data_IF_488822429289
#
_entry.id   IF_488822429289
#
_cell.length_a   1.000
_cell.length_b   1.000
_cell.length_c   1.000
_cell.angle_alpha   90.00
_cell.angle_beta   90.00
_cell.angle_gamma   90.00
#
_symmetry.space_group_name_H-M   'P 1'
#
loop_
_entity.id
_entity.type
_entity.pdbx_description
1 polymer ?
#
# COMPACT_ATOMS: atom_id res chain seq x y z
N UNK A 1 -21.87 58.77 -30.65
CA UNK A 1 -21.34 57.82 -28.92
C UNK A 1 -20.22 57.14 -29.39
N UNK A 2 -19.20 57.56 -29.04
CA UNK A 2 -17.84 56.74 -29.30
C UNK A 2 -17.23 55.74 -28.44
N UNK A 3 -17.50 53.72 -28.88
CA UNK A 3 -17.20 53.29 -28.12
C UNK A 3 -15.51 52.25 -28.38
N UNK A 4 -14.70 52.55 -27.37
CA UNK A 4 -13.62 52.71 -27.83
C UNK A 4 -13.65 51.08 -26.83
N UNK A 5 -12.27 50.23 -28.03
CA UNK A 5 -12.04 48.88 -27.63
C UNK A 5 -11.27 48.75 -26.18
N UNK A 6 -11.64 47.22 -26.02
CA UNK A 6 -10.75 46.59 -25.03
C UNK A 6 -11.21 44.95 -25.63
N UNK A 7 -10.17 44.45 -26.82
CA UNK A 7 -9.86 43.21 -27.12
C UNK A 7 -9.26 42.92 -26.32
N UNK A 8 -9.54 41.79 -25.11
CA UNK A 8 -9.05 41.10 -24.09
C UNK A 8 -7.81 39.94 -25.00
N UNK A 9 -7.02 40.03 -25.27
CA UNK A 9 -6.11 38.87 -25.59
C UNK A 9 -6.35 37.74 -25.02
N UNK A 10 -6.95 36.74 -25.00
CA UNK A 10 -6.66 35.66 -24.24
C UNK A 10 -5.49 34.85 -25.37
N UNK A 11 -4.62 34.68 -24.80
CA UNK A 11 -3.47 33.73 -24.91
C UNK A 11 -3.91 32.37 -24.31
N UNK A 12 -4.92 31.59 -25.30
CA UNK A 12 -5.48 30.37 -24.95
C UNK A 12 -3.65 29.42 -25.12
N UNK A 13 -3.29 29.10 -24.03
CA UNK A 13 -2.22 27.86 -23.95
C UNK A 13 -3.36 27.04 -24.57
N UNK A 14 -3.14 26.59 -25.54
CA UNK A 14 -3.34 25.26 -26.16
C UNK A 14 -2.28 24.52 -25.91
N UNK A 15 -2.06 24.26 -24.70
CA UNK A 15 -1.42 22.85 -24.32
C UNK A 15 -2.26 21.83 -24.94
N UNK A 16 -1.84 21.36 -26.58
CA UNK A 16 -2.27 20.11 -26.62
C UNK A 16 -2.79 18.90 -25.73
N UNK A 17 -3.81 18.96 -25.93
CA UNK A 17 -4.18 17.79 -24.79
C UNK A 17 -3.01 16.68 -25.47
N UNK A 18 -2.44 15.73 -24.29
CA UNK A 18 -1.50 14.50 -24.30
C UNK A 18 -2.84 13.65 -24.62
N UNK A 19 -3.14 13.23 -25.80
CA UNK A 19 -4.17 12.31 -26.24
C UNK A 19 -3.24 11.14 -24.98
N UNK A 20 -4.47 10.54 -24.18
CA UNK A 20 -4.36 9.46 -23.50
C UNK A 20 -4.00 8.11 -24.25
N UNK A 21 -2.51 8.11 -24.54
CA UNK A 21 -2.25 6.84 -25.22
C UNK A 21 -3.05 5.69 -24.93
N UNK A 22 -3.98 5.53 -26.25
CA UNK A 22 -5.16 4.71 -26.53
C UNK A 22 -4.55 2.83 -26.41
N UNK A 23 -3.26 2.36 -25.86
CA UNK A 23 -2.46 1.48 -24.82
C UNK A 23 -2.34 1.81 -23.67
N UNK A 24 -2.44 2.62 -22.84
CA UNK A 24 -2.37 2.95 -21.49
C UNK A 24 -3.58 2.09 -20.78
N UNK A 25 -2.82 0.69 -20.74
CA UNK A 25 -3.28 -0.08 -19.76
C UNK A 25 -4.26 0.71 -18.39
N UNK A 26 -3.94 1.97 -17.96
CA UNK A 26 -4.24 2.35 -16.92
C UNK A 26 -5.30 3.57 -17.32
N UNK A 27 -5.67 4.08 -19.15
CA UNK A 27 -6.36 5.04 -19.09
C UNK A 27 -8.12 4.78 -18.78
N UNK A 28 -8.31 3.14 -18.48
CA UNK A 28 -10.00 3.02 -18.06
C UNK A 28 -9.87 2.00 -16.85
N UNK A 29 -9.09 2.49 -16.12
CA UNK A 29 -8.65 1.52 -14.85
C UNK A 29 -9.96 1.80 -13.49
N UNK A 30 -10.31 2.83 -13.77
CA UNK A 30 -11.71 2.87 -13.05
C UNK A 30 -13.13 2.38 -13.24
N UNK A 31 -13.18 2.52 -14.78
CA UNK A 31 -14.41 1.82 -15.41
C UNK A 31 -14.90 0.50 -15.31
N UNK A 32 -13.50 -0.35 -15.19
CA UNK A 32 -14.44 -1.59 -15.43
C UNK A 32 -13.32 -2.70 -13.97
N UNK A 33 -13.99 -1.87 -12.87
CA UNK A 33 -14.22 -3.16 -11.66
C UNK A 33 -15.23 -3.70 -11.78
N UNK A 34 -15.02 -5.21 -11.95
CA UNK A 34 -15.56 -6.21 -12.11
C UNK A 34 -14.74 -7.07 -10.94
N UNK A 35 -14.88 -7.63 -9.80
CA UNK A 35 -14.12 -8.96 -9.39
C UNK A 35 -14.96 -10.04 -9.87
N UNK A 36 -14.10 -10.24 -11.17
CA UNK A 36 -14.23 -11.66 -11.66
C UNK A 36 -13.31 -12.58 -10.84
N UNK A 37 -13.40 -13.56 -11.02
CA UNK A 37 -12.43 -14.41 -10.39
C UNK A 37 -12.46 -16.01 -11.18
N UNK A 38 -11.23 -16.54 -11.52
CA UNK A 38 -10.78 -17.34 -12.99
C UNK A 38 -10.24 -18.53 -12.08
N UNK A 39 -10.71 -19.69 -12.05
CA UNK A 39 -10.09 -20.79 -12.04
C UNK A 39 -9.28 -21.60 -12.79
N UNK A 40 -9.07 -20.48 -14.29
CA UNK A 40 -8.28 -20.90 -15.40
C UNK A 40 -6.69 -20.89 -14.19
N UNK A 41 -5.85 -22.32 -14.71
CA UNK A 41 -4.97 -22.59 -14.13
C UNK A 41 -3.80 -21.89 -15.25
N UNK A 42 -3.96 -22.00 -16.23
CA UNK A 42 -3.10 -21.68 -17.33
C UNK A 42 -2.08 -20.08 -16.73
N UNK A 43 -1.26 -20.18 -17.17
CA UNK A 43 -0.05 -19.01 -16.81
C UNK A 43 -0.30 -17.65 -17.91
N UNK A 44 -0.24 -16.76 -17.32
CA UNK A 44 -0.24 -15.25 -17.55
C UNK A 44 1.19 -14.67 -17.37
N UNK A 45 1.37 -14.16 -18.62
CA UNK A 45 2.20 -12.91 -18.74
C UNK A 45 1.97 -11.51 -18.02
N UNK A 46 2.08 -11.15 -17.03
CA UNK A 46 2.09 -9.89 -16.75
C UNK A 46 3.01 -9.04 -16.62
N UNK A 47 2.85 -7.83 -17.38
CA UNK A 47 4.18 -6.35 -17.39
C UNK A 47 3.39 -5.03 -16.62
N UNK A 48 4.45 -4.97 -15.22
CA UNK A 48 3.88 -3.80 -15.28
C UNK A 48 5.17 -3.28 -15.64
N UNK A 49 4.93 -2.08 -15.81
CA UNK A 49 5.69 -0.75 -16.44
C UNK A 49 5.50 0.35 -16.11
N UNK A 50 6.24 0.85 -15.38
CA UNK A 50 6.42 2.84 -15.33
C UNK A 50 7.12 3.44 -16.00
N UNK A 51 6.20 4.05 -17.29
CA UNK A 51 7.33 4.99 -18.39
C UNK A 51 8.15 5.80 -17.95
N UNK A 52 8.07 6.57 -16.95
CA UNK A 52 9.01 7.60 -16.34
C UNK A 52 9.97 7.64 -16.11
N UNK A 53 10.28 6.15 -15.18
CA UNK A 53 11.45 5.54 -14.18
C UNK A 53 11.80 4.53 -15.40
N UNK A 54 11.38 4.37 -16.53
CA UNK A 54 11.76 2.83 -17.36
C UNK A 54 11.50 1.78 -16.37
N UNK A 55 11.51 1.38 -15.37
CA UNK A 55 10.78 0.23 -14.50
C UNK A 55 9.94 -0.38 -14.47
N UNK A 56 10.47 -1.62 -15.01
CA UNK A 56 9.61 -2.82 -14.94
C UNK A 56 9.84 -4.21 -14.10
N UNK A 57 8.76 -4.79 -14.09
CA UNK A 57 8.51 -6.47 -13.44
C UNK A 57 7.57 -7.04 -15.16
N UNK A 58 7.86 -7.85 -14.82
CA UNK A 58 7.46 -9.29 -15.92
C UNK A 58 7.21 -10.25 -14.98
N UNK A 59 6.24 -10.55 -14.81
CA UNK A 59 5.51 -11.97 -14.10
C UNK A 59 5.11 -12.74 -14.75
N UNK A 60 5.24 -14.40 -14.56
CA UNK A 60 4.67 -15.63 -15.17
C UNK A 60 3.41 -16.46 -13.86
N UNK A 61 2.04 -15.67 -13.96
CA UNK A 61 1.76 -16.31 -12.33
C UNK A 61 0.75 -17.15 -12.95
N UNK A 62 -0.10 -18.07 -12.92
CA UNK A 62 -1.18 -18.83 -12.89
C UNK A 62 -2.43 -17.83 -13.04
N UNK A 63 -3.52 -18.19 -13.96
CA UNK A 63 -4.35 -16.85 -14.11
C UNK A 63 -5.46 -16.87 -12.46
N UNK A 64 -5.37 -17.85 -11.78
CA UNK A 64 -5.80 -18.38 -10.18
C UNK A 64 -5.65 -17.82 -9.34
N UNK A 65 -4.55 -17.52 -9.09
CA UNK A 65 -3.65 -16.41 -8.35
C UNK A 65 -4.33 -15.08 -8.21
N UNK A 66 -4.72 -14.46 -9.59
CA UNK A 66 -5.37 -13.28 -9.89
C UNK A 66 -6.52 -12.65 -9.14
N UNK A 67 -6.44 -11.62 -7.95
CA UNK A 67 -7.45 -11.08 -7.77
C UNK A 67 -7.98 -9.63 -8.34
N UNK A 68 -8.99 -9.99 -8.89
CA UNK A 68 -9.42 -8.76 -9.51
C UNK A 68 -9.58 -6.57 -9.15
N UNK A 69 -8.52 -6.20 -9.29
CA UNK A 69 -8.59 -5.04 -9.69
C UNK A 69 -7.53 -4.79 -10.86
N UNK A 70 -8.34 -4.79 -12.51
CA UNK A 70 -7.16 -5.06 -13.34
C UNK A 70 -7.87 -5.86 -14.67
N UNK A 71 -7.74 -5.47 -15.86
CA UNK A 71 -7.55 -6.33 -17.43
C UNK A 71 -6.66 -7.60 -17.42
N UNK A 72 -7.20 -9.20 -17.39
CA UNK A 72 -7.10 -10.32 -17.55
C UNK A 72 -6.07 -10.69 -18.05
N UNK A 73 -5.67 -10.02 -19.18
CA UNK A 73 -5.26 -10.48 -20.52
C UNK A 73 -3.50 -10.39 -20.20
N UNK A 74 -3.01 -11.68 -21.00
CA UNK A 74 -1.19 -11.63 -20.90
C UNK A 74 -1.04 -10.13 -21.52
N UNK A 75 0.18 -10.08 -21.20
CA UNK A 75 0.75 -8.15 -21.61
C UNK A 75 0.65 -7.08 -20.38
N UNK A 76 0.40 -5.74 -21.16
CA UNK A 76 0.90 -5.02 -20.00
C UNK A 76 -0.32 -4.48 -18.51
N UNK A 77 -0.17 -4.10 -17.68
CA UNK A 77 -0.89 -4.45 -16.21
C UNK A 77 -0.88 -2.84 -15.69
N UNK A 78 -1.99 -2.03 -15.38
CA UNK A 78 -1.92 -1.13 -14.62
C UNK A 78 -1.78 -1.44 -13.26
N UNK A 79 -1.61 -2.25 -12.75
CA UNK A 79 -1.54 -3.19 -11.43
C UNK A 79 -1.48 -4.78 -11.44
N UNK A 80 -1.03 -4.87 -10.27
CA UNK A 80 -0.86 -6.59 -10.29
C UNK A 80 -1.35 -6.70 -9.07
N UNK A 81 -2.30 -7.42 -9.01
CA UNK A 81 -3.46 -7.88 -8.04
C UNK A 81 -3.87 -9.42 -7.75
N UNK A 82 -3.23 -10.05 -6.07
CA UNK A 82 -3.19 -11.39 -6.53
C UNK A 82 -4.27 -12.06 -4.96
N UNK A 83 -4.85 -12.46 -4.57
CA UNK A 83 -5.99 -13.35 -3.76
C UNK A 83 -5.01 -14.42 -3.48
N UNK A 84 -4.15 -14.72 -2.21
CA UNK A 84 -3.64 -15.56 -1.87
C UNK A 84 -4.01 -16.19 -0.42
N UNK A 85 -4.28 -18.00 -0.62
CA UNK A 85 -4.83 -18.69 0.59
C UNK A 85 -3.42 -18.64 2.05
N UNK A 86 -3.83 -18.12 2.90
CA UNK A 86 -2.93 -17.68 4.20
C UNK A 86 -2.94 -18.67 4.89
N UNK A 87 -1.69 -19.91 5.81
CA UNK A 87 -0.61 -19.32 5.44
C UNK A 87 -0.03 -19.76 3.99
N UNK A 88 -0.42 -20.99 3.51
CA UNK A 88 -0.21 -22.07 1.94
C UNK A 88 0.37 -20.84 0.85
N UNK A 89 -0.11 -19.69 0.93
CA UNK A 89 0.61 -18.79 -0.65
C UNK A 89 0.12 -18.95 -1.85
N UNK A 90 -1.08 -20.33 -1.76
CA UNK A 90 -1.84 -21.14 -2.80
C UNK A 90 -2.76 -19.78 -3.35
N UNK A 91 -3.22 -20.13 -4.78
CA UNK A 91 -4.24 -19.06 -5.30
C UNK A 91 -5.44 -19.44 -4.71
N UNK A 92 -5.93 -18.10 -4.20
CA UNK A 92 -6.97 -17.95 -3.40
C UNK A 92 -8.36 -17.50 -4.78
N UNK A 93 -8.15 -18.03 -5.69
CA UNK A 93 -9.30 -18.06 -6.62
C UNK A 93 -9.99 -19.37 -6.77
N UNK A 94 -9.18 -20.73 -6.62
CA UNK A 94 -9.91 -21.66 -6.82
C UNK A 94 -10.73 -22.41 -5.44
N UNK A 95 -10.62 -21.29 -4.12
CA UNK A 95 -11.33 -21.66 -3.01
C UNK A 95 -12.83 -21.24 -2.71
N UNK A 96 -13.49 -21.72 -2.39
CA UNK A 96 -15.11 -21.38 -2.47
C UNK A 96 -14.83 -20.34 -1.24
N UNK A 97 -16.28 -19.55 -1.31
CA UNK A 97 -16.47 -18.16 -0.48
C UNK A 97 -16.22 -18.68 0.84
N UNK A 98 -17.06 -19.94 1.41
CA UNK A 98 -16.88 -20.68 2.58
C UNK A 98 -15.57 -20.81 3.36
N UNK A 99 -15.04 -21.17 2.07
CA UNK A 99 -13.24 -22.00 2.70
C UNK A 99 -12.22 -20.39 3.25
N UNK A 100 -12.42 -19.54 2.33
CA UNK A 100 -12.40 -18.11 2.20
C UNK A 100 -12.15 -17.34 3.78
N UNK A 101 -12.95 -17.77 4.70
CA UNK A 101 -13.15 -17.34 6.21
C UNK A 101 -13.33 -18.15 7.03
N UNK A 102 -13.65 -17.81 8.05
CA UNK A 102 -14.33 -18.73 9.37
C UNK A 102 -14.48 -17.33 10.64
N UNK A 103 -15.18 -18.09 11.22
CA UNK A 103 -15.97 -17.68 12.77
C UNK A 103 -15.54 -18.17 14.08
N UNK A 104 -14.05 -17.88 13.87
CA UNK A 104 -13.69 -18.39 14.51
C UNK A 104 -12.98 -17.42 15.88
N UNK A 105 -13.40 -16.10 15.65
CA UNK A 105 -13.19 -14.98 16.76
C UNK A 105 -14.14 -13.73 17.22
N UNK A 106 -14.19 -13.52 18.24
CA UNK A 106 -15.06 -12.34 18.97
C UNK A 106 -14.27 -11.22 19.03
N UNK A 107 -15.55 -10.19 18.82
CA UNK A 107 -15.55 -8.78 19.07
C UNK A 107 -16.17 -8.33 20.07
N UNK A 108 -15.56 -8.49 21.30
CA UNK A 108 -16.43 -8.25 22.29
C UNK A 108 -17.26 -9.59 22.66
N UNK A 109 -18.86 -9.76 22.44
CA UNK A 109 -19.16 -10.74 22.37
C UNK A 109 -19.90 -11.18 21.09
N UNK A 110 -19.43 -10.59 19.99
CA UNK A 110 -20.39 -10.54 18.73
C UNK A 110 -19.02 -10.99 17.77
N UNK A 111 -19.56 -12.62 17.33
CA UNK A 111 -18.93 -13.47 16.41
C UNK A 111 -18.63 -12.58 14.95
N UNK A 112 -17.23 -12.33 14.98
CA UNK A 112 -16.55 -11.50 13.27
C UNK A 112 -16.23 -12.48 12.43
N UNK A 113 -16.26 -12.06 11.49
CA UNK A 113 -15.64 -12.90 10.32
C UNK A 113 -13.95 -12.70 10.07
N UNK A 114 -13.20 -13.61 9.75
CA UNK A 114 -11.59 -13.69 9.75
C UNK A 114 -11.31 -13.83 8.28
N UNK A 115 -10.61 -13.18 7.31
CA UNK A 115 -10.36 -14.02 6.10
C UNK A 115 -9.00 -14.87 6.17
N UNK A 116 -9.16 -15.95 5.71
CA UNK A 116 -7.96 -17.04 5.13
C UNK A 116 -7.63 -16.69 4.01
N UNK A 117 -7.88 -15.65 3.25
CA UNK A 117 -6.88 -15.12 2.42
C UNK A 117 -6.26 -13.63 2.76
N UNK A 118 -4.88 -13.19 1.94
CA UNK A 118 -4.68 -12.45 1.90
C UNK A 118 -4.54 -11.84 0.62
N UNK A 119 -4.54 -10.24 0.17
CA UNK A 119 -4.40 -9.51 -1.08
C UNK A 119 -2.92 -8.67 -1.15
N UNK A 120 -2.25 -9.02 -2.34
CA UNK A 120 -1.18 -8.55 -2.63
C UNK A 120 -1.41 -7.68 -4.11
N UNK A 121 -1.24 -6.50 -3.93
CA UNK A 121 -1.57 -5.22 -4.41
C UNK A 121 0.38 -5.05 -5.05
N UNK A 122 0.54 -4.52 -6.01
CA UNK A 122 1.76 -3.91 -6.49
C UNK A 122 1.23 -3.03 -7.83
N UNK A 123 1.57 -1.73 -7.46
CA UNK A 123 1.25 -0.78 -8.12
C UNK A 123 2.04 -0.06 -8.99
N UNK A 124 1.83 0.29 -10.34
CA UNK A 124 2.40 0.90 -11.17
C UNK A 124 3.12 2.11 -10.66
N UNK A 125 3.22 2.68 -9.43
CA UNK A 125 3.90 3.48 -9.08
C UNK A 125 5.45 3.07 -8.35
N UNK A 126 6.74 3.85 -8.73
CA UNK A 126 7.52 3.23 -8.31
C UNK A 126 7.69 4.20 -6.97
N UNK A 127 8.12 3.11 -6.01
CA UNK A 127 8.42 3.71 -4.45
C UNK A 127 9.94 3.95 -4.34
N UNK A 128 9.61 5.05 -4.01
CA UNK A 128 11.50 5.62 -3.43
C UNK A 128 11.85 4.61 -2.45
N UNK A 129 13.15 4.27 -1.98
CA UNK A 129 13.39 3.32 -1.24
C UNK A 129 13.42 3.65 -0.17
N UNK A 130 13.14 5.11 0.01
CA UNK A 130 13.15 5.69 1.90
C UNK A 130 11.48 6.60 1.81
N UNK A 131 10.60 5.99 1.32
CA UNK A 131 9.22 6.34 1.28
C UNK A 131 8.75 6.00 2.89
N UNK A 132 9.13 4.92 3.27
CA UNK A 132 9.03 4.89 4.69
C UNK A 132 9.17 5.76 5.43
N UNK A 133 10.30 6.09 5.61
CA UNK A 133 11.21 7.87 6.10
C UNK A 133 9.99 8.64 6.12
N UNK A 134 10.39 9.17 5.38
CA UNK A 134 9.43 10.25 4.40
C UNK A 134 7.64 10.26 5.15
N UNK A 135 7.09 9.17 4.75
CA UNK A 135 6.02 9.05 5.47
C UNK A 135 6.06 8.77 7.22
N UNK A 136 6.89 8.32 7.80
CA UNK A 136 6.86 8.36 9.20
C UNK A 136 6.73 9.63 9.63
N UNK A 137 7.75 10.81 9.26
CA UNK A 137 8.34 11.63 9.55
C UNK A 137 7.18 12.81 9.04
N UNK A 138 6.45 12.43 8.30
CA UNK A 138 5.28 13.17 7.79
C UNK A 138 4.08 13.42 8.84
N UNK A 139 3.99 12.01 9.41
CA UNK A 139 2.98 11.59 10.46
C UNK A 139 2.91 11.51 11.74
N UNK A 140 4.31 11.48 12.77
CA UNK A 140 4.76 12.42 13.83
C UNK A 140 4.44 13.71 13.42
N UNK A 141 4.80 14.08 13.13
CA UNK A 141 4.47 15.81 12.67
C UNK A 141 2.88 16.15 13.45
N UNK A 142 2.04 15.11 13.60
CA UNK A 142 0.77 15.52 13.44
C UNK A 142 0.02 14.27 14.13
N UNK A 143 0.69 13.62 14.93
CA UNK A 143 0.06 11.90 15.46
C UNK A 143 0.95 11.98 16.66
N UNK A 144 0.25 10.95 17.92
CA UNK A 144 0.98 10.68 18.92
C UNK A 144 1.68 9.44 18.47
N UNK A 145 3.40 9.71 18.74
CA UNK A 145 3.98 8.34 19.28
C UNK A 145 3.50 7.90 20.44
N UNK A 146 3.63 6.54 20.31
CA UNK A 146 3.68 5.31 21.60
C UNK A 146 4.80 5.37 22.14
N UNK A 147 5.41 5.08 22.77
CA UNK A 147 6.49 5.12 24.18
C UNK A 147 7.37 3.75 23.77
N UNK A 148 6.30 2.45 23.46
CA UNK A 148 6.77 1.30 23.12
C UNK A 148 7.25 0.71 22.12
N UNK A 149 7.16 0.18 21.65
CA UNK A 149 7.63 -0.54 20.25
C UNK A 149 7.07 -2.11 19.81
N UNK A 150 5.88 -1.99 20.18
CA UNK A 150 5.31 -3.23 19.79
C UNK A 150 5.78 -3.94 18.63
N UNK A 151 6.41 -5.23 18.60
CA UNK A 151 7.00 -5.91 17.34
C UNK A 151 7.76 -5.37 16.92
N UNK A 152 8.36 -4.37 17.58
CA UNK A 152 9.70 -3.63 16.89
C UNK A 152 9.35 -2.56 16.20
N UNK A 153 7.71 -2.20 15.99
CA UNK A 153 7.51 -1.09 15.28
C UNK A 153 7.19 -0.02 15.64
N UNK A 154 7.52 1.35 15.38
CA UNK A 154 7.15 2.31 16.06
C UNK A 154 5.88 2.58 15.54
N UNK A 155 4.88 2.97 16.91
CA UNK A 155 3.63 2.74 17.05
C UNK A 155 3.12 4.22 16.55
N UNK A 156 2.32 4.85 15.82
CA UNK A 156 1.43 6.22 15.73
C UNK A 156 -0.20 5.78 15.96
N UNK A 157 -0.67 7.52 16.89
CA UNK A 157 -2.06 7.45 16.82
C UNK A 157 -2.46 8.22 16.00
N UNK A 158 -2.88 8.68 15.42
CA UNK A 158 -3.55 9.82 14.50
C UNK A 158 -4.27 10.68 14.73
N UNK A 159 -4.89 9.92 16.27
CA UNK A 159 -5.70 10.77 16.71
C UNK A 159 -7.55 10.86 16.51
N UNK A 160 -7.86 10.33 15.40
CA UNK A 160 -9.06 10.18 15.08
C UNK A 160 -10.05 9.04 16.04
N UNK A 161 -11.02 9.44 16.33
CA UNK A 161 -11.56 8.78 17.05
C UNK A 161 -11.71 7.13 16.95
N UNK A 162 -12.06 6.33 18.09
CA UNK A 162 -12.02 5.10 17.89
C UNK A 162 -13.95 4.59 17.44
N UNK A 163 -14.12 3.82 16.25
CA UNK A 163 -15.47 3.81 16.25
C UNK A 163 -15.99 2.58 16.85
N UNK A 164 -17.37 2.26 17.15
CA UNK A 164 -18.26 1.75 17.90
C UNK A 164 -18.20 0.09 17.36
N UNK A 165 -18.35 -0.62 17.89
CA UNK A 165 -19.29 -2.34 17.17
C UNK A 165 -20.47 -2.78 17.92
N UNK A 166 -21.13 -3.01 17.27
CA UNK A 166 -22.59 -3.55 17.71
C UNK A 166 -21.64 -4.87 18.21
N UNK A 167 -22.69 -5.00 20.02
CA UNK A 167 -23.06 -6.18 20.83
C UNK A 167 -24.22 -7.13 20.57
N UNK A 168 -24.11 -8.21 20.83
CA UNK A 168 -25.22 -9.23 21.15
C UNK A 168 -26.41 -8.79 21.20
N UNK A 169 -26.22 -7.98 22.70
CA UNK A 169 -27.37 -7.65 23.23
C UNK A 169 -28.05 -6.44 22.56
N UNK A 170 -27.26 -5.76 21.68
CA UNK A 170 -27.74 -5.13 20.90
C UNK A 170 -26.97 -3.45 21.39
N UNK A 171 -25.95 -3.39 22.18
CA UNK A 171 -25.40 -1.97 22.62
C UNK A 171 -24.00 -2.04 21.72
N UNK A 172 -23.42 -0.73 21.83
CA UNK A 172 -22.31 -0.47 21.49
C UNK A 172 -21.46 0.10 22.12
N UNK A 173 -20.04 -1.14 21.99
CA UNK A 173 -18.72 -0.45 22.39
C UNK A 173 -17.82 -0.42 21.63
N UNK A 174 -17.20 0.64 22.21
CA UNK A 174 -15.80 1.01 21.87
C UNK A 174 -14.60 0.37 21.11
N UNK A 175 -14.20 0.39 19.89
CA UNK A 175 -13.66 -0.60 19.28
C UNK A 175 -12.18 -0.07 20.27
N UNK A 176 -11.30 0.87 21.09
CA UNK A 176 -10.40 1.34 22.01
C UNK A 176 -10.98 -0.04 23.05
N UNK A 177 -12.15 -0.27 23.79
CA UNK A 177 -12.22 -1.26 24.84
C UNK A 177 -12.37 -2.39 23.78
N UNK A 178 -12.25 -3.15 22.59
CA UNK A 178 -12.68 -4.45 22.15
C UNK A 178 -11.37 -4.94 21.40
N UNK A 179 -10.62 -4.20 20.87
CA UNK A 179 -9.38 -4.06 20.45
C UNK A 179 -8.24 -4.93 21.48
N UNK A 180 -7.51 -5.68 20.86
CA UNK A 180 -5.96 -5.90 21.56
C UNK A 180 -5.06 -4.37 21.79
N UNK A 181 -4.16 -4.93 22.85
CA UNK A 181 -2.81 -4.01 22.58
C UNK A 181 -2.03 -4.79 21.42
N UNK A 182 -1.09 -4.02 20.21
CA UNK A 182 -1.20 -2.58 20.33
C UNK A 182 -2.51 -1.97 19.52
N UNK A 183 -2.99 -2.98 18.68
CA UNK A 183 -4.12 -2.02 17.72
C UNK A 183 -5.35 -1.24 18.80
N UNK A 184 -5.37 -1.20 19.54
CA UNK A 184 -6.50 -0.25 20.37
C UNK A 184 -5.51 1.21 20.90
N UNK A 185 -4.62 1.08 20.89
CA UNK A 185 -3.53 2.59 20.77
C UNK A 185 -3.10 2.56 19.99
N UNK A 186 -2.95 2.24 18.94
CA UNK A 186 -2.18 2.81 17.74
C UNK A 186 -2.77 2.40 16.31
N UNK A 187 -2.90 3.37 15.16
CA UNK A 187 -3.41 2.78 14.03
C UNK A 187 -2.36 2.83 12.77
N UNK A 188 -1.01 3.19 13.14
CA UNK A 188 -0.11 3.49 11.93
C UNK A 188 1.50 2.70 12.65
N UNK A 189 1.77 2.03 11.67
CA UNK A 189 3.12 1.69 12.64
C UNK A 189 4.13 0.96 11.68
N UNK A 190 5.03 1.25 12.36
CA UNK A 190 6.53 1.53 11.13
C UNK A 190 7.67 0.78 11.44
N UNK A 191 8.37 0.27 10.73
CA UNK A 191 9.89 -0.16 10.70
C UNK A 191 10.76 0.77 10.11
N UNK A 192 11.45 1.05 10.46
CA UNK A 192 13.22 1.95 10.38
C UNK A 192 14.01 1.37 10.75
N UNK A 193 14.79 0.95 9.73
CA UNK A 193 16.19 0.31 9.85
C UNK A 193 17.16 0.81 8.85
N UNK A 194 18.61 0.31 8.89
CA UNK A 194 19.81 0.74 8.31
C UNK A 194 19.47 0.57 6.58
N UNK A 195 19.48 -0.76 6.61
CA UNK A 195 18.69 -1.09 5.41
C UNK A 195 17.11 -0.87 5.22
N UNK A 196 17.28 0.16 4.07
CA UNK A 196 15.77 1.33 3.61
C UNK A 196 15.42 -0.10 2.99
N UNK A 197 15.86 -1.47 2.03
CA UNK A 197 14.81 -2.50 1.79
C UNK A 197 14.03 -3.71 2.78
N UNK A 198 14.41 -2.91 3.81
CA UNK A 198 13.77 -3.87 4.92
C UNK A 198 12.32 -3.02 5.69
N UNK A 199 12.34 -2.03 5.41
CA UNK A 199 11.32 -0.66 6.38
C UNK A 199 9.78 -0.80 5.69
N UNK A 200 8.92 -0.90 6.11
CA UNK A 200 8.00 -1.10 5.97
C UNK A 200 7.11 -0.11 6.62
N UNK A 201 5.78 0.20 6.25
CA UNK A 201 4.39 1.28 7.18
C UNK A 201 3.51 0.37 6.82
N UNK A 202 2.84 0.29 8.15
CA UNK A 202 1.90 -0.36 8.36
C UNK A 202 0.64 0.05 8.88
N UNK A 203 -0.80 0.38 8.41
CA UNK A 203 -1.39 1.15 8.32
C UNK A 203 -2.93 0.14 9.22
N UNK A 204 -3.41 0.39 9.93
CA UNK A 204 -4.42 -0.93 10.39
C UNK A 204 -5.37 0.22 10.75
N UNK A 205 -6.51 0.63 9.97
CA UNK A 205 -7.87 1.45 10.12
C UNK A 205 -8.16 1.20 11.56
N UNK A 206 -8.56 1.97 12.62
CA UNK A 206 -9.21 1.72 13.53
C UNK A 206 -10.59 0.71 13.83
N UNK A 207 -10.12 -0.33 13.85
CA UNK A 207 -11.57 -0.97 13.59
C UNK A 207 -12.13 -2.03 12.94
N UNK A 208 -11.24 -1.64 11.61
CA UNK A 208 -11.02 -2.69 10.47
C UNK A 208 -10.47 -3.89 10.53
N UNK A 209 -10.86 -4.63 10.13
CA UNK A 209 -10.70 -5.97 10.50
C UNK A 209 -9.19 -6.56 9.58
N UNK A 210 -8.69 -5.80 8.60
CA UNK A 210 -7.45 -5.85 8.07
C UNK A 210 -6.68 -4.54 8.16
N UNK A 211 -5.10 -5.29 8.44
CA UNK A 211 -4.20 -3.63 7.88
C UNK A 211 -3.74 -3.77 6.46
N UNK A 212 -3.13 -2.65 6.01
CA UNK A 212 -2.26 -2.77 4.68
C UNK A 212 -0.42 -2.27 5.41
N UNK A 213 -0.63 -3.41 5.04
CA UNK A 213 1.48 -3.13 4.63
C UNK A 213 1.83 -3.24 3.69
N UNK A 214 2.33 -1.80 3.24
CA UNK A 214 3.29 -0.83 2.42
C UNK A 214 4.92 -1.62 2.64
N UNK A 215 5.09 -2.09 1.34
CA UNK A 215 6.67 -2.56 0.94
C UNK A 215 6.94 -1.88 -0.11
N UNK A 216 8.02 -2.15 -0.31
CA UNK A 216 9.11 -1.39 -1.23
C UNK A 216 9.54 -2.77 -2.06
N UNK A 217 8.80 -3.59 -3.08
CA UNK A 217 9.92 -4.51 -3.48
C UNK A 217 10.26 -4.33 -5.00
N UNK A 218 11.54 -4.08 -5.28
CA UNK A 218 12.65 -3.80 -6.22
C UNK A 218 11.72 -2.48 -7.37
N UNK A 219 11.64 -1.41 -6.44
CA UNK A 219 11.12 -0.07 -6.89
C UNK A 219 9.64 0.00 -6.64
N UNK A 220 8.85 -1.11 -6.57
CA UNK A 220 7.49 -0.90 -6.60
C UNK A 220 6.72 -0.83 -5.60
N UNK A 221 5.91 -0.18 -4.96
CA UNK A 221 4.62 -0.25 -3.91
C UNK A 221 4.31 -1.40 -3.81
N UNK A 222 4.18 -1.79 -3.05
CA UNK A 222 3.39 -3.57 -2.97
C UNK A 222 3.05 -3.26 -1.16
N UNK A 223 1.29 -3.26 -1.40
CA UNK A 223 0.69 -3.46 -0.31
C UNK A 223 -0.20 -4.73 -0.17
N UNK A 224 -0.11 -5.22 0.88
CA UNK A 224 -0.43 -6.35 1.56
C UNK A 224 -1.31 -6.35 2.40
N UNK A 225 -2.76 -6.76 2.50
CA UNK A 225 -3.72 -6.91 3.49
C UNK A 225 -3.61 -7.98 3.84
N UNK A 226 -3.69 -7.99 4.92
CA UNK A 226 -3.72 -9.29 6.08
C UNK A 226 -4.40 -8.54 7.28
N UNK A 227 -4.47 -10.12 8.33
CA UNK A 227 -5.99 -9.74 9.36
C UNK A 227 -5.11 -8.45 10.37
N UNK A 228 -6.15 -7.91 10.89
CA UNK A 228 -4.88 -6.95 12.05
C UNK A 228 -4.58 -7.40 13.12
N UNK A 229 -5.12 -8.67 13.73
CA UNK A 229 -4.70 -9.21 14.36
C UNK A 229 -3.37 -10.16 14.30
N UNK A 230 -3.07 -10.74 13.06
CA UNK A 230 -1.65 -11.00 12.76
C UNK A 230 -0.83 -10.01 12.59
N UNK A 231 -0.71 -8.88 13.47
CA UNK A 231 0.01 -7.77 13.29
C UNK A 231 1.37 -8.12 14.01
N UNK A 232 0.97 -9.15 15.06
CA UNK A 232 2.76 -9.78 15.65
C UNK A 232 3.18 -10.34 14.28
N UNK A 233 2.96 -10.73 13.35
CA UNK A 233 3.70 -11.61 12.34
C UNK A 233 4.06 -10.83 10.99
N UNK A 234 3.81 -9.53 11.30
CA UNK A 234 3.81 -9.04 9.84
C UNK A 234 5.21 -9.11 9.22
N UNK A 235 6.12 -9.50 9.81
CA UNK A 235 7.34 -9.89 9.10
C UNK A 235 7.59 -11.14 8.09
N UNK A 236 6.55 -12.18 9.04
CA UNK A 236 6.24 -13.50 7.91
C UNK A 236 5.34 -13.05 6.55
N UNK A 237 4.27 -12.17 6.75
CA UNK A 237 3.62 -11.50 5.81
C UNK A 237 4.48 -10.79 4.62
N UNK A 238 5.70 -9.85 4.74
CA UNK A 238 6.32 -9.15 3.93
C UNK A 238 7.25 -10.30 3.50
N UNK A 239 8.09 -11.30 4.27
CA UNK A 239 8.69 -12.08 3.58
C UNK A 239 7.76 -13.23 2.95
N UNK A 240 6.91 -13.78 2.93
CA UNK A 240 6.27 -14.64 2.42
C UNK A 240 5.64 -14.05 1.26
N UNK A 241 5.51 -12.85 1.30
CA UNK A 241 4.85 -12.42 -0.19
C UNK A 241 6.13 -11.59 -0.63
N UNK A 242 7.04 -11.60 -0.42
CA UNK A 242 8.38 -10.76 -1.11
C UNK A 242 9.43 -12.55 -1.97
N UNK A 243 8.90 -13.72 -1.12
CA UNK A 243 9.05 -14.73 -1.71
C UNK A 243 7.89 -15.03 -2.76
N UNK A 244 7.14 -14.71 -3.08
CA UNK A 244 6.17 -15.18 -3.51
C UNK A 244 6.37 -14.41 -5.09
N UNK A 245 6.47 -13.29 -5.18
CA UNK A 245 6.75 -12.24 -6.40
C UNK A 245 7.62 -12.28 -6.72
N UNK A 246 8.93 -12.90 -6.12
CA UNK A 246 10.16 -13.60 -6.66
C UNK A 246 10.17 -14.38 -7.31
N UNK A 247 9.22 -15.75 -6.75
CA UNK A 247 9.38 -17.23 -7.46
C UNK A 247 8.44 -16.96 -8.93
N UNK A 248 7.87 -16.02 -8.98
CA UNK A 248 6.63 -15.70 -10.41
C UNK A 248 7.62 -14.34 -11.03
N UNK A 249 8.44 -13.87 -11.04
CA UNK A 249 9.39 -12.69 -11.60
C UNK A 249 10.45 -13.44 -12.38
N UNK A 250 9.85 -12.98 -13.75
CA UNK A 250 10.72 -13.52 -14.65
C UNK A 250 11.74 -12.54 -15.42
N UNK A 251 11.25 -11.13 -15.26
CA UNK A 251 12.34 -10.17 -15.72
C UNK A 251 11.91 -8.64 -14.61
N UNK A 252 13.09 -8.19 -14.53
CA UNK A 252 13.24 -7.11 -13.60
C UNK A 252 13.88 -6.39 -14.11
N UNK A 253 13.37 -5.04 -14.35
CA UNK A 253 14.47 -3.59 -14.45
C UNK A 253 14.23 -2.90 -13.15
N UNK A 254 14.68 -2.48 -12.42
CA UNK A 254 14.93 -1.46 -11.48
C UNK A 254 14.74 -0.07 -12.29
N UNK A 255 14.15 1.13 -11.29
CA UNK A 255 13.90 2.41 -11.89
C UNK A 255 15.52 2.69 -12.34
N UNK A 256 15.64 3.37 -13.52
CA UNK A 256 16.82 4.25 -14.01
C UNK A 256 17.54 5.29 -13.10
N UNK A 257 16.36 5.97 -13.38
CA UNK A 257 16.56 7.98 -12.17
C UNK A 257 15.92 7.34 -10.66
N UNK A 258 16.73 7.81 -9.75
CA UNK A 258 16.33 8.13 -8.62
C UNK A 258 14.85 8.91 -8.72
N UNK A 259 13.70 8.30 -8.01
CA UNK A 259 12.86 9.41 -7.71
C UNK A 259 12.96 10.84 -7.78
N UNK A 260 12.99 11.96 -8.44
CA UNK A 260 13.17 12.82 -8.27
C UNK A 260 12.41 13.60 -6.89
N UNK A 261 12.83 14.11 -5.75
CA UNK A 261 12.41 14.44 -4.40
C UNK A 261 11.27 15.31 -4.74
N UNK A 262 9.84 14.52 -4.41
CA UNK A 262 8.76 14.80 -4.42
C UNK A 262 8.57 15.70 -2.65
N UNK A 263 9.33 16.28 -2.62
CA UNK A 263 9.40 17.09 -1.22
C UNK A 263 8.16 18.36 -1.68
N UNK A 264 7.07 18.21 -1.63
CA UNK A 264 5.89 18.98 -1.49
C UNK A 264 6.26 20.06 0.01
N UNK A 265 6.08 21.12 -0.59
CA UNK A 265 6.51 22.30 0.16
C UNK A 265 5.64 22.97 1.38
N UNK A 266 5.29 21.86 1.91
CA UNK A 266 4.31 22.27 3.17
C UNK A 266 4.71 22.37 4.63
N UNK A 267 6.11 21.46 4.75
CA UNK A 267 6.43 20.98 6.05
C UNK A 267 7.11 22.04 6.97
N UNK A 268 6.33 22.06 8.19
CA UNK A 268 5.61 21.91 9.58
C UNK A 268 7.41 22.09 10.18
N UNK A 269 8.41 22.96 10.73
CA UNK A 269 9.47 22.63 11.57
C UNK A 269 9.30 21.08 12.14
N UNK A 270 8.72 20.63 12.84
CA UNK A 270 8.95 19.17 13.42
C UNK A 270 9.05 17.93 12.25
N UNK A 271 8.87 18.30 10.98
CA UNK A 271 8.80 17.45 10.33
C UNK A 271 10.75 17.58 10.25
N UNK A 272 11.37 18.51 9.54
CA UNK A 272 13.00 18.52 9.36
C UNK A 272 13.89 17.91 10.21
N UNK A 273 13.31 18.16 11.94
CA UNK A 273 13.74 17.58 13.06
C UNK A 273 13.36 16.14 12.98
N UNK A 274 12.28 15.92 12.91
CA UNK A 274 12.28 14.20 12.36
C UNK A 274 13.47 13.51 11.52
N UNK A 275 13.38 14.19 10.27
CA UNK A 275 14.36 13.68 9.50
C UNK A 275 16.02 13.96 9.43
N UNK A 276 15.94 14.72 10.48
CA UNK A 276 17.46 14.94 10.65
C UNK A 276 17.52 13.56 11.74
N UNK A 277 16.63 13.51 12.68
CA UNK A 277 16.68 12.50 13.51
C UNK A 277 16.66 11.00 12.99
N UNK A 278 16.09 10.99 12.16
CA UNK A 278 16.30 9.55 11.01
C UNK A 278 17.77 9.31 10.14
N UNK A 279 18.44 10.52 10.05
CA UNK A 279 19.75 10.55 9.29
C UNK A 279 20.64 9.15 9.89
N UNK A 280 20.67 9.31 11.41
CA UNK A 280 21.23 8.47 12.48
C UNK A 280 21.17 6.71 12.36
N UNK A 281 19.95 6.92 11.44
CA UNK A 281 19.24 5.27 11.05
C UNK A 281 19.68 5.20 9.90
N UNK A 282 19.16 5.73 8.85
CA UNK A 282 18.93 5.70 7.63
C UNK A 282 20.49 5.90 6.44
N UNK A 283 21.05 6.32 7.23
CA UNK A 283 22.28 7.25 6.78
C UNK A 283 22.38 8.25 6.29
N UNK A 284 23.43 9.09 5.65
CA UNK A 284 23.57 10.34 5.07
C UNK A 284 23.71 10.52 3.79
N UNK A 285 23.46 9.53 3.45
CA UNK A 285 23.40 8.82 1.78
C UNK A 285 22.13 9.15 1.55
N UNK A 286 21.00 8.44 1.65
CA UNK A 286 19.96 8.37 1.73
C UNK A 286 19.00 9.41 2.24
N UNK A 287 19.78 10.38 3.36
CA UNK A 287 18.80 11.83 3.55
C UNK A 287 18.88 12.55 2.10
N UNK A 288 20.58 12.68 1.43
CA UNK A 288 21.03 13.51 0.47
C UNK A 288 19.94 12.93 -1.02
N UNK A 289 19.37 12.00 -1.10
CA UNK A 289 18.70 11.09 -2.08
C UNK A 289 17.41 11.65 -1.48
N UNK A 290 16.82 11.93 -0.39
CA UNK A 290 15.85 12.98 -0.29
C UNK A 290 15.94 14.22 -0.24
N UNK A 291 16.80 14.68 -0.93
CA UNK A 291 16.83 16.10 -0.36
C UNK A 291 16.61 16.50 0.74
N UNK A 292 17.31 16.17 1.87
CA UNK A 292 17.70 17.20 3.22
C UNK A 292 18.83 17.22 3.52
N UNK A 293 19.45 18.08 3.20
CA UNK A 293 20.51 18.76 3.42
C UNK A 293 20.41 20.33 3.96
#
# INVERSE_FOLDING_TARGET
MKTFVAAALLIVWTSEPLLADQNDPCANFGRVLAYSRSSDPATATLILREPKTEAEIEMKVPRNFVGIFGNLTDGPQCQLAFELMWPQMTAGGLAKEDQKRTRDRMMGDFPVWRSLTIDVVVERKPSAHWFVPNEYCFRRGNSRELKDRPYELRALDDGFGWGSHRQSDGTYRSMKELLPYPLNEANRYYFLSEDTSQMVSIWCSKGAPRCQLHDNFAGFLTTTFFNAEDLADWKTYRDAVRQFLAAHTVRLTPPKTPMKTGFHSDRKAPFGVCMRELGAIVGADTLREMGVD
#
